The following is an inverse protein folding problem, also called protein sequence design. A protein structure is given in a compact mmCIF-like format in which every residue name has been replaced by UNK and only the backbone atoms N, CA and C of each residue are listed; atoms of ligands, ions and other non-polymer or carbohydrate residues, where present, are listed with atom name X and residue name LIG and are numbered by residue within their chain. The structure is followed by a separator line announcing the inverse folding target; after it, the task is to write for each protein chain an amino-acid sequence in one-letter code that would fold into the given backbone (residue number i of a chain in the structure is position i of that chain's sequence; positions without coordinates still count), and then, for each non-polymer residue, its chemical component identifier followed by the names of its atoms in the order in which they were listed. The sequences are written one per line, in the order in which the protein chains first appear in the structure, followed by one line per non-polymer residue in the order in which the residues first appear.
data_IF_283351875491
#
_entry.id   IF_283351875491
#
_cell.length_a   1.000
_cell.length_b   1.000
_cell.length_c   1.000
_cell.angle_alpha   90.00
_cell.angle_beta   90.00
_cell.angle_gamma   90.00
#
_symmetry.space_group_name_H-M   'P 1'
#
loop_
_entity.id
_entity.type
_entity.pdbx_description
1 polymer ?
#
# COMPACT_ATOMS: atom_id res chain seq x y z
N UNK A 1 5.39 5.79 -47.53
CA UNK A 1 6.46 5.22 -46.47
C UNK A 1 5.92 4.52 -45.17
N UNK A 2 6.86 3.69 -44.94
CA UNK A 2 6.17 2.80 -44.13
C UNK A 2 7.61 2.91 -42.73
N UNK A 3 7.58 3.11 -41.64
CA UNK A 3 8.28 2.73 -40.99
C UNK A 3 8.29 1.90 -39.38
N UNK A 4 8.35 0.92 -39.56
CA UNK A 4 8.02 -0.24 -39.12
C UNK A 4 9.71 -0.35 -37.86
N UNK A 5 9.18 0.10 -36.62
CA UNK A 5 10.30 -0.59 -35.48
C UNK A 5 9.77 -1.39 -34.74
N UNK A 6 10.57 -2.55 -35.37
CA UNK A 6 11.46 -3.66 -34.42
C UNK A 6 12.50 -3.64 -34.01
N UNK A 7 12.40 -4.27 -32.97
CA UNK A 7 13.66 -4.57 -32.33
C UNK A 7 13.68 -4.44 -30.70
N UNK A 8 13.48 -5.00 -29.33
CA UNK A 8 14.41 -6.13 -29.44
C UNK A 8 14.47 -6.85 -27.88
N UNK A 9 14.00 -7.74 -27.83
CA UNK A 9 13.74 -8.51 -26.62
C UNK A 9 15.66 -8.67 -26.32
N UNK A 10 16.31 -8.64 -24.98
CA UNK A 10 17.39 -8.83 -24.66
C UNK A 10 17.35 -9.87 -23.12
N UNK A 11 16.65 -11.13 -23.05
CA UNK A 11 17.06 -11.81 -22.23
C UNK A 11 18.86 -12.49 -22.47
N UNK A 12 19.17 -11.93 -21.24
CA UNK A 12 20.54 -12.17 -21.18
C UNK A 12 20.77 -13.33 -19.85
N UNK A 13 21.02 -14.06 -20.04
CA UNK A 13 21.50 -15.65 -19.05
C UNK A 13 23.07 -15.22 -18.67
N UNK A 14 22.78 -14.66 -17.12
CA UNK A 14 24.28 -14.85 -16.32
C UNK A 14 24.19 -15.72 -15.26
N UNK A 15 24.69 -16.91 -15.78
CA UNK A 15 24.80 -17.92 -14.54
C UNK A 15 26.70 -17.85 -14.96
N UNK A 16 27.29 -17.81 -13.30
CA UNK A 16 28.51 -18.39 -12.83
C UNK A 16 29.07 -17.42 -11.80
N UNK A 17 28.74 -18.04 -10.21
CA UNK A 17 29.63 -18.68 -9.64
C UNK A 17 30.64 -18.50 -8.90
N UNK A 18 31.05 -17.66 -7.68
CA UNK A 18 31.90 -17.65 -6.66
C UNK A 18 32.16 -16.86 -5.79
N UNK A 19 31.66 -16.81 -4.79
CA UNK A 19 31.84 -16.91 -3.30
C UNK A 19 32.56 -15.27 -2.42
N UNK A 20 32.48 -14.29 -2.03
CA UNK A 20 32.81 -14.24 -0.66
C UNK A 20 31.98 -13.78 0.66
N UNK A 21 32.00 -14.63 1.35
CA UNK A 21 31.35 -14.79 2.44
C UNK A 21 31.41 -13.46 3.62
N UNK A 22 30.22 -12.37 4.14
CA UNK A 22 30.61 -11.83 5.13
C UNK A 22 29.50 -12.20 6.38
N UNK A 23 29.66 -12.33 7.56
CA UNK A 23 28.90 -12.84 8.56
C UNK A 23 28.52 -11.45 9.39
N UNK A 24 27.21 -11.60 9.70
CA UNK A 24 26.79 -10.97 10.61
C UNK A 24 25.05 -11.43 11.05
N UNK A 25 24.84 -11.32 12.42
CA UNK A 25 24.21 -12.42 13.25
C UNK A 25 22.97 -12.40 13.46
N UNK A 26 22.47 -13.68 13.45
CA UNK A 26 21.05 -13.93 13.87
C UNK A 26 20.18 -15.15 13.63
N UNK A 27 21.20 -15.68 14.65
CA UNK A 27 20.84 -17.83 14.59
C UNK A 27 19.70 -17.98 15.38
N UNK A 28 18.44 -17.47 14.73
CA UNK A 28 17.51 -18.30 15.69
C UNK A 28 17.40 -19.81 15.50
N UNK A 29 16.80 -20.71 16.44
CA UNK A 29 17.33 -22.21 16.46
C UNK A 29 16.14 -22.64 16.06
N UNK A 30 16.20 -23.22 14.68
CA UNK A 30 15.40 -23.96 13.40
C UNK A 30 15.72 -24.60 12.94
N UNK A 31 17.03 -24.95 12.55
CA UNK A 31 17.69 -25.85 11.25
C UNK A 31 18.23 -26.91 11.88
N UNK A 32 17.84 -27.87 12.23
CA UNK A 32 18.35 -28.95 12.30
C UNK A 32 17.97 -30.22 12.76
N UNK A 33 16.34 -30.40 11.90
CA UNK A 33 15.53 -31.58 11.75
C UNK A 33 15.42 -32.19 10.62
N UNK A 34 15.83 -31.65 9.46
CA UNK A 34 15.13 -31.75 8.39
C UNK A 34 16.08 -33.00 7.04
N UNK A 35 17.80 -33.79 7.88
CA UNK A 35 18.42 -34.23 7.31
C UNK A 35 18.27 -35.83 7.35
N UNK A 36 17.06 -36.33 7.79
CA UNK A 36 17.35 -37.91 7.89
C UNK A 36 16.08 -38.51 7.63
N UNK A 37 15.52 -37.94 6.46
CA UNK A 37 14.19 -38.59 5.75
C UNK A 37 14.33 -38.40 4.43
N UNK A 38 14.70 -39.46 3.49
CA UNK A 38 13.95 -39.64 2.43
C UNK A 38 15.31 -40.21 1.54
N UNK A 39 15.25 -42.12 1.42
CA UNK A 39 15.43 -42.73 0.17
C UNK A 39 15.44 -44.20 1.08
N UNK A 40 14.14 -45.38 0.90
CA UNK A 40 14.18 -46.41 0.69
C UNK A 40 13.36 -46.63 -0.40
N UNK A 41 13.61 -46.75 -2.09
CA UNK A 41 12.80 -47.97 -2.45
C UNK A 41 12.38 -49.12 -2.44
N UNK A 42 11.03 -49.03 -2.23
CA UNK A 42 10.68 -50.80 -2.79
C UNK A 42 11.16 -51.15 -4.37
N UNK A 43 12.12 -51.86 -4.52
CA UNK A 43 12.30 -52.91 -5.75
C UNK A 43 11.62 -53.83 -5.48
N UNK A 44 10.28 -54.25 -6.16
CA UNK A 44 9.76 -55.84 -6.02
C UNK A 44 9.36 -55.41 -7.59
N UNK A 45 9.73 -56.80 -7.99
CA UNK A 45 9.43 -57.04 -9.89
C UNK A 45 8.55 -58.34 -9.47
N UNK A 46 7.53 -58.49 -9.64
CA UNK A 46 6.15 -59.72 -9.89
C UNK A 46 6.89 -60.37 -10.51
N UNK A 47 7.38 -61.88 -10.93
CA UNK A 47 7.08 -62.80 -11.70
C UNK A 47 5.53 -63.72 -11.51
N UNK A 48 5.16 -64.11 -12.52
CA UNK A 48 4.00 -64.91 -12.85
C UNK A 48 4.31 -66.47 -11.88
N UNK A 49 3.19 -67.07 -11.08
CA UNK A 49 3.35 -68.91 -10.80
C UNK A 49 3.01 -69.28 -11.78
N UNK A 50 3.58 -70.60 -12.09
CA UNK A 50 3.23 -71.81 -12.59
C UNK A 50 2.21 -72.58 -11.80
N UNK A 51 1.52 -73.26 -12.31
CA UNK A 51 0.52 -73.82 -11.92
C UNK A 51 0.56 -75.23 -11.02
N UNK A 52 0.03 -75.95 -9.80
CA UNK A 52 0.06 -76.43 -8.82
C UNK A 52 0.29 -78.11 -9.05
N UNK A 53 1.11 -78.66 -8.30
CA UNK A 53 1.30 -79.78 -8.30
C UNK A 53 0.23 -80.49 -6.72
N UNK A 54 -0.64 -81.56 -6.86
CA UNK A 54 -1.48 -82.25 -6.24
C UNK A 54 -0.71 -82.85 -4.99
N UNK A 55 -0.50 -82.11 -3.46
CA UNK A 55 -0.36 -83.46 -2.83
C UNK A 55 -1.07 -83.11 -1.45
N UNK A 56 -2.34 -84.53 -1.63
CA UNK A 56 -3.47 -83.89 -0.41
C UNK A 56 -2.29 -84.54 0.40
N UNK A 57 -2.28 -83.63 1.94
CA UNK A 57 -2.15 -83.87 3.29
C UNK A 57 -3.65 -83.24 4.16
N UNK A 58 -4.25 -84.43 4.81
CA UNK A 58 -5.30 -83.95 5.80
C UNK A 58 -4.30 -84.29 7.26
N UNK A 59 -4.47 -82.89 7.25
CA UNK A 59 -4.00 -82.53 9.09
C UNK A 59 -4.63 -81.01 9.40
N UNK A 60 -5.71 -80.63 10.20
CA UNK A 60 -5.51 -79.26 11.01
C UNK A 60 -7.21 -78.57 9.90
N UNK A 61 -7.75 -79.21 10.78
CA UNK A 61 -9.49 -78.51 10.53
C UNK A 61 -9.60 -78.06 12.00
N UNK A 62 -8.51 -77.50 12.83
CA UNK A 62 -8.37 -76.88 13.87
C UNK A 62 -7.96 -75.32 13.60
N UNK A 63 -8.80 -74.14 13.48
CA UNK A 63 -8.49 -72.88 13.91
C UNK A 63 -8.95 -72.09 12.50
N UNK A 64 -9.27 -72.34 11.23
CA UNK A 64 -9.97 -71.28 10.89
C UNK A 64 -10.64 -69.66 11.08
N UNK A 65 -11.79 -70.28 12.51
CA UNK A 65 -12.13 -69.30 12.82
C UNK A 65 -11.69 -68.61 13.94
N UNK A 66 -9.96 -69.19 14.33
CA UNK A 66 -9.68 -68.37 15.19
C UNK A 66 -8.53 -67.13 14.48
N UNK A 67 -8.03 -67.69 13.64
CA UNK A 67 -7.02 -66.64 12.68
C UNK A 67 -7.80 -65.58 12.13
N UNK A 68 -9.40 -65.94 11.43
CA UNK A 68 -10.04 -64.74 11.36
C UNK A 68 -10.80 -63.55 12.35
N UNK A 69 -10.97 -64.36 13.67
CA UNK A 69 -11.21 -63.35 14.83
C UNK A 69 -9.69 -62.25 15.26
N UNK A 70 -8.37 -63.00 14.64
CA UNK A 70 -7.34 -62.28 15.19
C UNK A 70 -7.26 -61.25 14.21
N UNK A 71 -7.33 -61.09 12.68
CA UNK A 71 -7.50 -60.65 12.11
C UNK A 71 -8.44 -59.59 12.04
N UNK A 72 -9.48 -59.74 12.29
CA UNK A 72 -10.58 -58.67 12.69
C UNK A 72 -10.44 -57.87 13.42
N UNK A 73 -9.84 -58.64 14.73
CA UNK A 73 -9.52 -57.54 15.68
C UNK A 73 -8.15 -56.81 15.84
N UNK A 74 -7.23 -57.05 14.95
CA UNK A 74 -6.10 -56.22 14.44
C UNK A 74 -6.78 -54.96 13.47
N UNK A 75 -7.53 -55.33 13.04
CA UNK A 75 -8.40 -54.36 11.53
C UNK A 75 -9.42 -53.36 12.19
N UNK A 76 -10.07 -54.06 13.16
CA UNK A 76 -10.64 -52.96 14.44
C UNK A 76 -9.71 -52.05 15.18
N UNK A 77 -8.62 -52.35 15.85
CA UNK A 77 -7.86 -51.80 16.34
C UNK A 77 -7.02 -50.93 15.54
N UNK A 78 -6.66 -50.92 14.35
CA UNK A 78 -5.95 -49.92 13.97
C UNK A 78 -6.88 -48.66 13.06
N UNK A 79 -8.31 -49.24 12.69
CA UNK A 79 -9.62 -48.36 12.92
C UNK A 79 -9.43 -47.06 14.25
N UNK A 80 -9.46 -48.02 14.81
CA UNK A 80 -9.80 -47.36 16.28
C UNK A 80 -8.48 -46.39 16.73
N UNK A 81 -7.42 -46.95 16.20
CA UNK A 81 -6.60 -45.90 16.32
C UNK A 81 -6.03 -44.81 15.33
N UNK A 82 -6.57 -45.03 13.85
CA UNK A 82 -6.56 -44.13 12.99
C UNK A 82 -8.06 -43.04 13.26
N UNK A 83 -9.30 -43.30 13.98
CA UNK A 83 -10.18 -42.56 14.73
C UNK A 83 -9.71 -42.23 16.00
N UNK A 84 -8.72 -42.35 17.14
CA UNK A 84 -8.29 -41.48 17.87
C UNK A 84 -7.26 -40.60 17.36
N UNK A 85 -6.35 -41.08 16.58
CA UNK A 85 -5.38 -39.93 15.77
C UNK A 85 -6.27 -38.87 14.96
N UNK A 86 -7.37 -39.39 14.34
CA UNK A 86 -7.97 -38.18 13.61
C UNK A 86 -8.84 -36.85 14.38
N UNK A 87 -8.82 -37.47 15.32
CA UNK A 87 -9.97 -36.50 16.78
C UNK A 87 -8.40 -36.12 17.29
N UNK A 88 -7.56 -36.30 17.21
CA UNK A 88 -6.24 -35.99 18.34
C UNK A 88 -5.95 -34.53 17.19
N UNK A 89 -6.01 -34.97 15.98
CA UNK A 89 -5.32 -33.90 14.87
C UNK A 89 -6.57 -32.53 14.61
N UNK A 90 -7.65 -33.03 14.85
CA UNK A 90 -8.97 -32.40 14.73
C UNK A 90 -8.81 -31.37 15.82
N UNK A 91 -8.77 -31.97 17.17
CA UNK A 91 -8.41 -31.01 18.76
C UNK A 91 -7.58 -30.46 18.63
N UNK A 92 -6.46 -30.76 17.94
CA UNK A 92 -4.69 -29.50 18.10
C UNK A 92 -5.05 -28.72 16.83
N UNK A 93 -5.63 -28.87 16.03
CA UNK A 93 -5.94 -28.12 14.54
C UNK A 93 -7.07 -26.94 15.12
N UNK A 94 -7.88 -27.22 16.08
CA UNK A 94 -8.82 -26.38 16.52
C UNK A 94 -8.56 -25.74 17.55
N UNK A 95 -8.08 -26.07 18.47
CA UNK A 95 -7.17 -25.31 19.43
C UNK A 95 -5.60 -23.81 18.87
N UNK A 96 -5.24 -25.00 17.71
CA UNK A 96 -4.60 -24.11 17.18
C UNK A 96 -4.70 -22.59 16.63
N UNK A 97 -6.02 -22.49 16.02
CA UNK A 97 -7.05 -21.77 15.47
C UNK A 97 -7.23 -21.29 15.98
N UNK A 98 -7.76 -21.42 17.41
CA UNK A 98 -8.91 -20.54 18.27
C UNK A 98 -7.65 -19.59 18.84
N UNK A 99 -6.84 -20.52 19.24
CA UNK A 99 -5.47 -19.41 19.69
C UNK A 99 -4.80 -18.85 19.10
N UNK A 100 -4.27 -18.46 17.30
CA UNK A 100 -4.52 -17.83 16.70
C UNK A 100 -5.59 -16.56 15.81
N UNK A 101 -6.73 -16.76 16.62
CA UNK A 101 -7.43 -16.24 16.31
C UNK A 101 -7.68 -14.78 17.12
N UNK A 102 -7.53 -15.27 19.14
CA UNK A 102 -7.70 -14.71 20.28
C UNK A 102 -6.18 -14.14 20.05
N UNK A 103 -4.90 -14.50 19.27
CA UNK A 103 -3.93 -13.55 19.12
C UNK A 103 -3.97 -12.63 18.00
N UNK A 104 -4.94 -12.74 17.24
CA UNK A 104 -5.24 -11.70 16.05
C UNK A 104 -6.04 -10.70 16.72
N UNK A 105 -7.34 -11.15 17.79
CA UNK A 105 -8.34 -9.99 18.05
C UNK A 105 -7.46 -9.43 18.86
N UNK A 106 -6.85 -10.05 19.93
CA UNK A 106 -6.20 -8.70 20.84
C UNK A 106 -5.09 -8.06 20.26
N UNK A 107 -4.14 -7.96 19.19
CA UNK A 107 -3.81 -7.18 18.26
C UNK A 107 -4.13 -6.35 17.60
N UNK A 108 -5.89 -6.72 16.91
CA UNK A 108 -6.54 -5.83 16.40
C UNK A 108 -7.12 -4.81 17.28
N UNK A 109 -7.32 -4.94 18.43
CA UNK A 109 -7.87 -4.29 19.98
C UNK A 109 -7.64 -3.73 20.30
N UNK A 110 -5.95 -3.89 20.30
CA UNK A 110 -4.41 -3.28 20.65
C UNK A 110 -4.15 -2.06 19.76
N UNK A 111 -4.33 -2.25 18.06
CA UNK A 111 -4.48 -1.18 17.25
C UNK A 111 -5.71 -0.27 17.34
N UNK A 112 -6.83 -0.42 17.53
CA UNK A 112 -7.81 0.14 17.43
C UNK A 112 -7.71 1.04 18.35
N UNK A 113 -7.32 0.90 19.69
CA UNK A 113 -7.18 1.62 21.00
C UNK A 113 -6.04 2.73 20.88
N UNK A 114 -4.59 2.35 19.95
CA UNK A 114 -3.75 3.19 19.70
C UNK A 114 -4.24 3.91 18.77
N UNK A 115 -4.99 4.12 17.28
CA UNK A 115 -5.57 4.58 17.01
C UNK A 115 -6.81 5.32 17.09
N UNK A 116 -7.35 5.62 18.03
CA UNK A 116 -8.42 6.05 18.85
C UNK A 116 -7.68 7.33 19.88
N UNK A 117 -6.62 6.28 20.39
CA UNK A 117 -5.86 7.58 21.30
C UNK A 117 -4.95 8.62 20.13
N UNK A 118 -4.31 8.45 19.06
CA UNK A 118 -4.11 9.07 18.06
C UNK A 118 -4.70 10.43 17.65
N UNK A 119 -6.56 10.19 17.23
CA UNK A 119 -7.54 10.43 17.24
C UNK A 119 -7.70 11.61 17.72
N UNK A 120 -7.90 11.46 19.17
CA UNK A 120 -7.98 12.47 20.44
C UNK A 120 -6.98 12.86 20.49
N UNK A 121 -5.87 12.89 20.58
CA UNK A 121 -4.93 13.39 20.76
C UNK A 121 -4.76 14.61 19.55
N UNK A 122 -4.95 14.23 18.14
CA UNK A 122 -4.68 15.22 17.21
C UNK A 122 -5.82 15.84 17.18
N UNK A 123 -7.21 16.33 17.70
CA UNK A 123 -7.98 16.66 17.72
C UNK A 123 -8.46 17.88 19.17
N UNK A 124 -7.34 17.14 19.97
CA UNK A 124 -6.68 18.10 20.86
C UNK A 124 -5.95 18.84 20.90
N UNK A 125 -4.83 18.86 19.95
CA UNK A 125 -3.84 19.88 19.20
C UNK A 125 -4.59 20.68 18.36
N UNK A 126 -5.43 20.05 17.71
CA UNK A 126 -6.40 21.10 16.58
C UNK A 126 -7.05 21.89 17.53
N UNK A 127 -7.57 21.54 18.58
CA UNK A 127 -8.70 22.51 19.40
C UNK A 127 -7.56 23.35 19.93
N UNK A 128 -6.64 23.11 20.81
CA UNK A 128 -5.31 24.03 21.41
C UNK A 128 -4.86 24.79 20.01
N UNK A 129 -4.74 24.70 18.29
CA UNK A 129 -3.90 25.67 17.45
C UNK A 129 -5.50 26.87 17.20
N UNK A 130 -6.84 26.12 17.04
CA UNK A 130 -7.39 26.85 16.84
C UNK A 130 -7.90 27.83 17.88
N UNK A 131 -7.95 27.54 18.83
CA UNK A 131 -8.22 28.30 20.11
C UNK A 131 -6.70 29.84 20.70
N UNK A 132 -5.52 29.19 19.98
CA UNK A 132 -4.59 30.16 19.19
C UNK A 132 -4.51 31.70 18.41
N UNK A 133 -5.88 30.64 17.46
CA UNK A 133 -5.78 31.75 16.79
C UNK A 133 -7.27 32.41 16.49
N UNK A 134 -7.57 32.00 17.63
CA UNK A 134 -9.14 33.12 18.10
C UNK A 134 -8.83 34.07 19.15
N UNK A 135 -8.45 34.87 18.58
CA UNK A 135 -7.74 36.11 19.58
C UNK A 135 -9.30 37.26 19.43
N UNK A 136 -9.83 37.48 20.26
CA UNK A 136 -10.40 38.51 19.77
C UNK A 136 -10.16 39.89 19.79
N UNK A 137 -10.43 40.51 18.88
CA UNK A 137 -9.88 42.15 18.67
C UNK A 137 -10.87 43.15 19.76
N UNK A 138 -10.36 43.55 20.30
CA UNK A 138 -10.69 45.03 21.20
C UNK A 138 -9.65 45.37 22.08
N UNK A 139 -8.95 46.34 22.19
CA UNK A 139 -9.14 48.14 21.21
C UNK A 139 -8.26 48.88 22.05
N UNK A 140 -7.18 49.09 22.11
CA UNK A 140 -6.35 50.29 22.87
C UNK A 140 -5.85 50.63 22.26
N UNK A 141 -5.05 52.14 21.58
CA UNK A 141 -3.81 53.18 21.73
C UNK A 141 -2.40 52.60 22.28
N UNK A 142 -1.69 52.31 20.92
CA UNK A 142 0.28 53.11 21.19
C UNK A 142 0.48 53.49 20.23
N UNK A 143 1.02 54.58 19.75
CA UNK A 143 1.70 55.19 18.58
C UNK A 143 3.04 54.49 18.69
N UNK A 144 3.50 53.83 18.07
CA UNK A 144 4.88 54.36 17.28
C UNK A 144 5.15 53.87 15.84
N UNK A 145 5.88 54.20 15.19
CA UNK A 145 5.89 54.40 13.75
C UNK A 145 7.30 53.06 14.36
N UNK A 146 7.41 51.66 13.65
CA UNK A 146 8.13 50.89 12.74
C UNK A 146 7.66 49.99 11.79
N UNK A 147 7.98 50.18 10.59
CA UNK A 147 7.80 49.17 9.74
C UNK A 147 8.84 47.62 9.92
N UNK A 148 8.47 47.00 10.67
CA UNK A 148 8.88 46.11 11.15
C UNK A 148 8.74 44.84 9.47
N UNK A 149 10.16 44.71 8.52
CA UNK A 149 9.83 44.06 8.36
C UNK A 149 9.38 42.24 8.57
N UNK A 150 8.61 41.92 7.56
CA UNK A 150 7.42 41.05 7.93
C UNK A 150 8.09 40.08 6.73
N UNK A 151 9.53 39.93 6.67
CA UNK A 151 10.12 38.50 5.99
C UNK A 151 9.91 37.30 6.81
N UNK A 152 9.56 36.77 5.88
CA UNK A 152 9.76 35.30 6.15
C UNK A 152 9.28 34.72 7.68
N UNK A 153 7.72 35.28 8.23
CA UNK A 153 8.07 33.70 9.12
C UNK A 153 7.00 32.99 8.46
N UNK A 154 7.95 31.50 8.29
CA UNK A 154 7.30 30.50 7.83
C UNK A 154 6.48 29.75 8.36
N UNK A 155 5.03 30.40 8.29
CA UNK A 155 3.89 29.99 9.20
C UNK A 155 3.62 28.62 9.39
N UNK A 156 4.25 27.63 8.23
CA UNK A 156 4.11 25.83 8.48
C UNK A 156 5.97 25.51 8.40
N UNK A 157 6.52 25.26 9.60
CA UNK A 157 7.72 24.38 9.63
C UNK A 157 7.63 22.66 9.06
N UNK A 158 7.14 22.78 7.59
CA UNK A 158 6.72 21.46 7.09
C UNK A 158 7.37 21.38 6.13
N UNK A 159 8.51 20.56 6.39
CA UNK A 159 9.53 20.44 5.02
C UNK A 159 8.68 19.37 4.39
N UNK A 160 8.30 20.22 3.28
CA UNK A 160 7.26 19.63 2.33
C UNK A 160 8.02 18.53 1.52
N UNK A 161 9.11 18.81 0.71
CA UNK A 161 10.20 18.03 0.26
C UNK A 161 11.13 16.72 0.94
N UNK A 162 10.71 16.47 2.63
CA UNK A 162 11.22 15.75 3.47
C UNK A 162 9.51 14.83 3.34
N UNK A 163 8.69 15.32 3.36
CA UNK A 163 7.35 14.81 3.63
C UNK A 163 7.17 13.21 2.31
N UNK A 164 7.31 14.47 0.82
CA UNK A 164 7.36 13.91 -0.82
C UNK A 164 7.92 13.11 -0.42
N UNK A 165 9.22 12.99 0.20
CA UNK A 165 10.81 11.82 -0.37
C UNK A 165 9.78 10.47 0.75
N UNK A 166 9.74 10.88 2.26
CA UNK A 166 9.06 9.79 2.99
C UNK A 166 7.23 9.02 2.49
N UNK A 167 6.73 9.78 1.62
CA UNK A 167 5.59 9.33 1.49
C UNK A 167 5.53 8.43 -0.04
N UNK A 168 7.09 8.91 -0.86
CA UNK A 168 7.67 8.20 -1.88
C UNK A 168 8.31 6.68 -1.71
N UNK A 169 9.28 7.01 -0.30
CA UNK A 169 9.39 5.75 0.16
C UNK A 169 8.64 4.93 0.64
N UNK A 170 7.89 5.06 1.53
CA UNK A 170 6.68 4.45 1.51
C UNK A 170 5.78 3.98 0.40
N UNK A 171 5.59 4.35 -0.65
CA UNK A 171 4.80 3.84 -1.62
C UNK A 171 5.42 2.65 -2.14
N UNK A 172 7.15 2.98 -2.47
CA UNK A 172 8.17 2.05 -2.88
C UNK A 172 7.95 0.93 -2.07
N UNK A 173 8.12 0.68 -0.83
CA UNK A 173 7.79 -0.21 0.37
C UNK A 173 6.54 -1.14 0.45
N UNK A 174 5.67 -0.13 -0.01
CA UNK A 174 4.46 -1.07 0.03
C UNK A 174 4.29 -1.90 -1.57
N UNK A 175 5.09 -1.19 -2.48
CA UNK A 175 5.22 -2.18 -3.95
C UNK A 175 5.91 -3.07 -3.69
N UNK A 176 6.82 -3.03 -2.89
CA UNK A 176 7.62 -4.67 -2.53
C UNK A 176 6.70 -5.11 -1.40
N UNK A 177 6.21 -5.03 -0.29
CA UNK A 177 5.39 -6.06 -0.05
C UNK A 177 4.27 -6.80 -0.80
N UNK A 178 3.70 -5.68 -1.85
CA UNK A 178 2.49 -6.11 -2.47
C UNK A 178 3.39 -6.97 -3.43
N UNK A 179 4.25 -7.29 -4.03
CA UNK A 179 4.87 -8.16 -4.73
C UNK A 179 5.50 -9.70 -4.29
N UNK A 180 5.95 -9.12 -2.82
CA UNK A 180 5.99 -10.01 -1.59
C UNK A 180 4.97 -10.63 -1.16
N UNK A 181 3.39 -10.35 -0.95
CA UNK A 181 2.37 -11.10 -1.08
C UNK A 181 1.98 -11.92 -2.10
N UNK A 182 2.39 -11.29 -3.38
CA UNK A 182 1.88 -12.09 -4.93
C UNK A 182 2.85 -13.44 -4.79
N UNK A 183 3.83 -13.36 -4.67
CA UNK A 183 4.97 -14.45 -3.83
C UNK A 183 4.28 -15.48 -3.22
N UNK A 184 3.94 -15.49 -2.17
CA UNK A 184 3.12 -15.92 -1.15
C UNK A 184 1.75 -16.70 -1.19
N UNK A 185 0.97 -15.80 -2.29
CA UNK A 185 -0.13 -16.01 -2.54
C UNK A 185 0.08 -16.96 -3.80
N UNK A 186 1.00 -17.12 -4.71
CA UNK A 186 1.71 -18.17 -5.84
C UNK A 186 2.22 -19.25 -4.86
N UNK A 187 2.61 -19.13 -3.94
CA UNK A 187 2.68 -20.45 -2.87
C UNK A 187 1.52 -21.02 -2.17
N UNK A 188 1.06 -20.66 -1.65
CA UNK A 188 -0.37 -21.37 -1.06
C UNK A 188 -0.78 -21.63 -2.19
N UNK A 189 -1.30 -21.47 -3.81
CA UNK A 189 -2.09 -22.01 -4.58
C UNK A 189 -1.20 -23.37 -4.87
N UNK A 190 0.18 -23.37 -5.44
CA UNK A 190 1.13 -24.13 -5.42
C UNK A 190 0.74 -25.15 -4.38
N UNK A 191 0.55 -25.12 -3.60
CA UNK A 191 0.63 -26.30 -2.19
C UNK A 191 -0.53 -26.38 -2.25
N UNK A 192 -1.59 -25.36 -2.19
CA UNK A 192 -3.01 -26.10 -2.37
C UNK A 192 -3.47 -27.36 -3.84
N UNK A 193 -2.87 -26.90 -4.64
CA UNK A 193 -2.86 -27.86 -5.72
C UNK A 193 -2.17 -29.28 -5.41
N UNK A 194 -0.69 -29.46 -4.65
CA UNK A 194 0.05 -30.56 -4.60
C UNK A 194 -0.85 -31.02 -3.26
N UNK A 195 -1.51 -30.60 -2.65
CA UNK A 195 -2.39 -31.38 -1.45
C UNK A 195 -3.57 -31.56 -1.76
N UNK A 196 -4.32 -30.46 -2.32
CA UNK A 196 -5.46 -31.08 -2.30
C UNK A 196 -6.07 -31.31 -4.05
N UNK A 197 -5.35 -31.31 -5.06
CA UNK A 197 -5.23 -31.76 -6.46
C UNK A 197 -5.91 -30.36 -7.18
N UNK A 198 -5.66 -30.51 -8.43
CA UNK A 198 -5.96 -28.73 -9.58
C UNK A 198 -7.62 -28.59 -9.34
N UNK A 199 -7.82 -29.80 -9.19
CA UNK A 199 -9.83 -29.74 -9.68
C UNK A 199 -10.30 -29.16 -8.13
N UNK A 200 -9.75 -29.72 -6.80
CA UNK A 200 -10.35 -29.58 -5.58
C UNK A 200 -9.84 -28.26 -4.80
N UNK A 201 -8.40 -27.88 -5.35
CA UNK A 201 -7.46 -26.13 -5.44
C UNK A 201 -8.35 -25.58 -6.12
N UNK A 202 -9.23 -25.50 -6.54
CA UNK A 202 -10.18 -24.53 -7.48
C UNK A 202 -9.10 -23.32 -8.07
N UNK A 203 -8.14 -23.94 -8.98
CA UNK A 203 -7.12 -23.44 -9.89
C UNK A 203 -7.88 -22.88 -10.94
N UNK A 204 -9.06 -24.19 -11.86
CA UNK A 204 -10.05 -24.19 -13.06
C UNK A 204 -10.67 -23.17 -12.42
N UNK A 205 -11.10 -21.75 -11.64
CA UNK A 205 -12.12 -20.98 -11.57
C UNK A 205 -11.58 -19.74 -11.77
N UNK A 206 -11.78 -19.69 -12.97
CA UNK A 206 -11.61 -17.94 -13.92
C UNK A 206 -12.55 -16.81 -12.63
N UNK A 207 -13.50 -17.25 -12.08
CA UNK A 207 -14.04 -16.51 -11.69
C UNK A 207 -13.75 -15.41 -10.97
N UNK A 208 -12.74 -15.52 -9.83
CA UNK A 208 -11.86 -14.51 -9.00
C UNK A 208 -11.00 -13.62 -9.95
N UNK A 209 -10.17 -13.77 -11.05
CA UNK A 209 -9.87 -13.34 -12.08
C UNK A 209 -11.15 -11.95 -12.75
N UNK A 210 -12.25 -13.03 -13.31
CA UNK A 210 -13.10 -11.26 -13.85
C UNK A 210 -13.75 -11.11 -12.81
N UNK A 211 -13.90 -11.20 -11.22
CA UNK A 211 -14.57 -10.04 -10.92
C UNK A 211 -13.44 -8.80 -10.17
N UNK A 212 -11.99 -8.82 -10.02
CA UNK A 212 -10.92 -8.16 -9.58
C UNK A 212 -10.79 -7.94 -11.59
N UNK A 213 -11.16 -7.98 -12.49
CA UNK A 213 -10.82 -7.56 -13.80
C UNK A 213 -12.27 -6.54 -13.68
N UNK A 214 -13.29 -6.93 -12.84
CA UNK A 214 -14.34 -5.82 -13.19
C UNK A 214 -14.21 -4.85 -11.66
N UNK A 215 -13.32 -4.83 -11.06
CA UNK A 215 -13.07 -3.99 -10.08
C UNK A 215 -11.82 -3.27 -10.56
N UNK A 216 -10.78 -3.80 -11.17
CA UNK A 216 -9.87 -2.67 -11.78
C UNK A 216 -10.29 -1.71 -12.63
N UNK A 217 -11.26 -2.52 -13.54
CA UNK A 217 -11.93 -1.59 -14.75
C UNK A 217 -12.65 -0.27 -14.13
N UNK A 218 -13.43 -0.85 -12.79
CA UNK A 218 -14.28 0.57 -12.28
C UNK A 218 -13.38 1.43 -11.64
N UNK A 219 -12.41 0.94 -11.19
CA UNK A 219 -11.05 1.71 -10.49
C UNK A 219 -10.33 2.57 -11.57
N UNK A 220 -10.45 2.27 -12.91
CA UNK A 220 -9.75 2.94 -14.07
C UNK A 220 -10.82 4.44 -14.74
N UNK A 221 -11.96 3.56 -14.63
CA UNK A 221 -12.93 4.31 -15.11
C UNK A 221 -13.66 5.43 -14.04
N UNK A 222 -13.41 5.53 -12.44
CA UNK A 222 -13.34 6.15 -11.58
C UNK A 222 -12.39 7.51 -11.88
N UNK A 223 -10.89 6.88 -11.60
CA UNK A 223 -9.77 7.53 -12.42
C UNK A 223 -9.87 8.48 -13.38
N UNK A 224 -10.06 8.17 -13.96
CA UNK A 224 -9.88 9.04 -15.58
C UNK A 224 -11.49 9.54 -15.55
N UNK A 225 -12.66 9.46 -15.08
CA UNK A 225 -13.67 10.74 -14.82
C UNK A 225 -13.24 11.48 -13.34
N UNK A 226 -12.15 11.28 -12.48
CA UNK A 226 -11.85 12.34 -11.41
C UNK A 226 -10.50 13.50 -12.13
N UNK A 227 -9.87 12.79 -13.43
CA UNK A 227 -8.69 13.18 -13.85
C UNK A 227 -9.61 14.10 -14.69
N UNK A 228 -10.72 13.67 -15.30
CA UNK A 228 -11.07 14.76 -16.21
C UNK A 228 -12.13 16.16 -15.40
N UNK A 229 -12.38 15.93 -14.11
CA UNK A 229 -13.01 16.71 -13.60
C UNK A 229 -12.07 17.35 -13.51
N UNK A 230 -10.85 17.10 -12.52
CA UNK A 230 -9.80 17.97 -12.22
C UNK A 230 -9.22 19.18 -13.47
N UNK A 231 -9.24 18.18 -15.10
CA UNK A 231 -8.51 18.78 -15.73
C UNK A 231 -9.66 20.33 -16.48
N UNK A 232 -10.92 19.84 -16.04
CA UNK A 232 -11.88 21.17 -16.55
C UNK A 232 -11.60 21.95 -14.91
N UNK A 233 -11.65 21.97 -13.94
CA UNK A 233 -11.24 22.66 -12.59
C UNK A 233 -10.03 23.65 -12.72
N UNK A 234 -9.12 22.46 -13.67
CA UNK A 234 -7.51 23.47 -13.80
C UNK A 234 -8.41 24.76 -14.75
N UNK A 235 -8.67 24.31 -15.72
CA UNK A 235 -8.97 25.03 -16.81
C UNK A 235 -10.14 26.21 -17.04
N UNK A 236 -10.98 26.05 -15.27
CA UNK A 236 -11.61 27.19 -14.85
C UNK A 236 -10.77 28.39 -14.32
N UNK A 237 -10.11 27.59 -13.22
CA UNK A 237 -9.15 28.49 -12.56
C UNK A 237 -8.45 29.36 -13.81
N UNK A 238 -7.89 28.46 -14.70
CA UNK A 238 -6.52 28.96 -15.72
C UNK A 238 -7.61 30.94 -16.27
N UNK A 239 -9.03 30.42 -16.72
CA UNK A 239 -10.01 31.74 -17.12
C UNK A 239 -9.73 32.46 -16.04
N UNK A 240 -10.26 32.45 -14.78
CA UNK A 240 -10.04 33.04 -13.83
C UNK A 240 -9.03 34.06 -13.71
N UNK A 241 -7.58 33.21 -13.84
CA UNK A 241 -6.41 34.16 -13.25
C UNK A 241 -6.28 34.92 -14.98
N UNK A 242 -6.62 34.34 -15.90
CA UNK A 242 -6.74 35.37 -17.10
C UNK A 242 -7.74 37.17 -16.91
N UNK A 243 -8.98 36.68 -16.55
CA UNK A 243 -9.75 37.09 -16.30
C UNK A 243 -9.17 38.83 -15.28
N UNK A 244 -8.50 38.20 -14.05
CA UNK A 244 -8.23 38.39 -13.10
C UNK A 244 -6.85 39.65 -13.52
N UNK A 245 -5.69 39.01 -14.30
CA UNK A 245 -4.31 39.34 -15.16
C UNK A 245 -5.00 40.89 -16.11
N UNK A 246 -5.79 40.30 -16.61
CA UNK A 246 -6.82 41.86 -17.43
C UNK A 246 -7.27 42.90 -16.91
N UNK A 247 -8.00 42.60 -15.89
CA UNK A 247 -8.48 43.46 -15.04
C UNK A 247 -7.99 44.55 -14.27
N UNK A 248 -6.67 43.82 -13.89
CA UNK A 248 -5.21 44.17 -13.40
C UNK A 248 -4.59 44.85 -14.29
N UNK A 249 -4.41 44.45 -15.62
CA UNK A 249 -3.79 45.66 -16.51
C UNK A 249 -4.66 46.75 -16.97
N UNK A 250 -5.84 46.53 -16.87
CA UNK A 250 -7.04 47.66 -17.05
C UNK A 250 -6.89 48.55 -16.02
N UNK A 251 -6.94 48.22 -14.75
CA UNK A 251 -6.95 49.05 -13.39
C UNK A 251 -5.33 49.54 -13.35
N UNK A 252 -4.27 49.70 -13.86
CA UNK A 252 -2.58 49.72 -14.07
C UNK A 252 -3.11 51.22 -14.98
N UNK A 253 -3.29 50.93 -16.01
CA UNK A 253 -3.45 51.58 -17.45
C UNK A 253 -4.22 52.81 -16.60
N UNK A 254 -5.72 52.89 -16.12
CA UNK A 254 -6.13 53.76 -15.55
C UNK A 254 -5.53 54.69 -14.52
N UNK A 255 -4.86 53.47 -13.40
CA UNK A 255 -4.18 54.58 -12.57
C UNK A 255 -3.53 55.63 -13.19
N UNK A 256 -2.37 54.70 -14.26
CA UNK A 256 -1.32 55.47 -14.92
C UNK A 256 -1.52 57.11 -15.49
N UNK A 257 -2.87 56.81 -16.51
CA UNK A 257 -3.92 57.69 -16.65
C UNK A 257 -4.29 58.69 -15.60
N UNK A 258 -4.52 58.50 -14.70
CA UNK A 258 -5.11 59.75 -13.55
C UNK A 258 -3.67 60.37 -12.80
N UNK A 259 -2.83 59.51 -12.68
CA UNK A 259 -1.38 60.49 -12.04
C UNK A 259 -0.60 61.06 -13.19
N UNK A 260 -0.79 60.32 -14.37
CA UNK A 260 -0.89 61.68 -15.78
C UNK A 260 -1.41 63.12 -15.49
N UNK A 261 -2.54 62.27 -15.33
CA UNK A 261 -3.65 64.15 -15.48
C UNK A 261 -3.22 64.53 -14.00
N UNK A 262 -2.80 64.05 -12.87
CA UNK A 262 -2.62 64.88 -11.87
C UNK A 262 -1.24 65.84 -11.71
N UNK A 263 -0.35 64.80 -12.37
CA UNK A 263 1.32 65.82 -12.29
C UNK A 263 1.20 66.86 -13.44
N UNK A 264 0.09 66.49 -14.56
CA UNK A 264 -0.25 67.59 -15.30
C UNK A 264 -1.11 68.73 -15.02
N UNK A 265 -2.12 68.69 -14.10
CA UNK A 265 -2.38 69.94 -13.48
C UNK A 265 -1.50 70.41 -12.41
N UNK A 266 -0.97 69.51 -11.73
CA UNK A 266 0.36 69.98 -10.87
C UNK A 266 1.28 70.97 -11.42
N UNK A 267 1.49 70.94 -12.82
CA UNK A 267 3.01 71.62 -13.34
C UNK A 267 2.29 72.83 -13.65
N UNK A 268 1.30 73.00 -14.33
CA UNK A 268 0.16 73.83 -14.77
C UNK A 268 0.23 75.19 -12.92
N UNK A 269 -0.72 74.74 -12.46
CA UNK A 269 -0.67 75.44 -10.75
C UNK A 269 1.13 76.17 -10.92
N UNK A 270 1.77 75.31 -10.88
CA UNK A 270 3.25 75.63 -10.58
C UNK A 270 3.61 76.76 -11.31
N UNK A 271 3.15 76.75 -12.72
CA UNK A 271 3.18 77.53 -13.68
C UNK A 271 2.77 78.90 -13.42
N UNK A 272 1.43 79.01 -13.00
CA UNK A 272 0.65 80.00 -12.56
C UNK A 272 1.18 80.38 -11.05
N UNK A 273 1.48 80.05 -10.83
CA UNK A 273 1.85 80.73 -9.42
C UNK A 273 3.30 81.76 -9.33
N UNK A 274 3.88 80.90 -10.41
CA UNK A 274 5.30 81.11 -11.10
C UNK A 274 5.51 82.53 -11.81
N UNK A 275 4.16 82.73 -12.92
CA UNK A 275 3.93 83.53 -13.58
C UNK A 275 3.38 85.11 -12.52
N UNK A 276 2.76 84.36 -11.44
CA UNK A 276 1.94 85.60 -10.24
C UNK A 276 3.23 86.08 -9.69
N UNK A 277 3.78 85.33 -9.17
CA UNK A 277 5.18 86.14 -8.14
C UNK A 277 5.70 86.52 -9.26
N UNK A 278 6.61 86.11 -10.59
CA UNK A 278 6.93 87.22 -11.39
C UNK A 278 6.00 88.54 -11.77
N UNK A 279 4.74 88.76 -11.60
CA UNK A 279 4.15 89.90 -11.59
C UNK A 279 3.97 90.42 -10.20
N UNK A 280 4.49 90.32 -8.98
CA UNK A 280 4.00 90.80 -8.02
C UNK A 280 5.91 91.77 -7.93
N UNK A 281 6.86 90.60 -8.45
CA UNK A 281 7.96 91.72 -8.46
C UNK A 281 8.63 92.70 -9.41
N UNK A 282 7.80 92.15 -10.40
CA UNK A 282 7.83 93.47 -11.89
C UNK A 282 6.46 94.59 -11.09
N UNK A 283 5.97 94.76 -10.22
CA UNK A 283 5.32 95.73 -9.50
C UNK A 283 5.53 96.65 -8.25
N UNK A 284 6.87 95.95 -8.03
CA UNK A 284 7.87 96.73 -6.95
C UNK A 284 8.66 97.33 -7.23
#
# INVERSE_FOLDING_TARGET
MAESHRYRSIFQTRTTRGSASQRSPGHTPFTRANARMMRLRPSIRMEPPSPPDLRMDTAKLRSVAAGLSDGQNALDSFVEQLEKTREGIAKELSTAISNTEDSMKTRLDKMTTKYAQKAEQLQADYTKVLGQLRVPVTGKNAAEDQPAELDSVDVFGFDRDAFLSKVEAENRSLKRLWCEWEKVQQKIVCLAVEVLGVERAGVTKNHKRRVMKKRVNRAAALFDKQQAEQGAMLGELQKQEKAITLMAEISVKALKARQKKRMDERKKQRAEVCQLAKKVIANV
#
